data_IF_060282981917
#
_entry.id   IF_060282981917
#
_cell.length_a   1.000
_cell.length_b   1.000
_cell.length_c   1.000
_cell.angle_alpha   90.00
_cell.angle_beta   90.00
_cell.angle_gamma   90.00
#
_symmetry.space_group_name_H-M   'P 1'
#
loop_
_entity.id
_entity.type
_entity.pdbx_description
1 polymer ?
#
# COMPACT_ATOMS: atom_id res chain seq x y z
N UNK A 1 -16.93 -9.98 -2.95
CA UNK A 1 -15.59 -11.04 -4.11
C UNK A 1 -14.70 -11.47 -3.57
N UNK A 2 -14.56 -12.76 -3.02
CA UNK A 2 -13.15 -13.29 -3.17
C UNK A 2 -11.94 -12.55 -3.85
N UNK A 3 -10.91 -12.16 -3.19
CA UNK A 3 -9.98 -11.32 -3.57
C UNK A 3 -8.67 -12.35 -4.16
N UNK A 4 -8.15 -12.45 -5.28
CA UNK A 4 -7.08 -13.41 -6.36
C UNK A 4 -6.05 -13.31 -5.26
N UNK A 5 -5.65 -14.66 -4.93
CA UNK A 5 -4.95 -14.59 -3.70
C UNK A 5 -3.60 -16.26 -4.32
N UNK A 6 -2.49 -16.31 -3.69
CA UNK A 6 -1.82 -17.51 -3.83
C UNK A 6 -2.17 -18.46 -3.14
N UNK A 7 -2.80 -19.85 -3.84
CA UNK A 7 -3.28 -20.69 -2.71
C UNK A 7 -1.72 -22.02 -2.76
N UNK A 8 -0.28 -21.70 -3.51
CA UNK A 8 0.31 -23.15 -3.27
C UNK A 8 1.68 -22.91 -4.10
N UNK A 9 2.81 -22.98 -4.36
CA UNK A 9 4.13 -23.01 -4.54
C UNK A 9 4.88 -24.41 -4.54
N UNK A 10 5.45 -24.53 -5.89
CA UNK A 10 5.88 -25.66 -6.07
C UNK A 10 7.73 -25.15 -6.63
N UNK A 11 8.18 -25.35 -6.15
CA UNK A 11 9.33 -25.03 -6.88
C UNK A 11 11.00 -26.32 -6.52
N UNK A 12 11.20 -26.59 -7.15
CA UNK A 12 12.13 -27.97 -7.61
C UNK A 12 13.09 -27.42 -8.37
N UNK A 13 14.21 -27.81 -7.48
CA UNK A 13 15.73 -27.34 -8.09
C UNK A 13 16.27 -26.45 -7.40
N UNK A 14 15.58 -25.42 -6.88
CA UNK A 14 16.35 -24.06 -6.69
C UNK A 14 17.68 -24.01 -6.35
N UNK A 15 18.53 -23.18 -6.85
CA UNK A 15 20.08 -23.52 -7.17
C UNK A 15 20.78 -24.73 -7.07
N UNK A 16 20.24 -25.71 -7.48
CA UNK A 16 20.12 -27.18 -7.50
C UNK A 16 20.53 -27.53 -5.83
N UNK A 17 19.94 -27.49 -5.02
CA UNK A 17 20.20 -27.75 -3.61
C UNK A 17 18.92 -28.34 -3.23
N UNK A 18 17.71 -27.13 -3.35
CA UNK A 18 16.53 -27.54 -2.58
C UNK A 18 15.57 -27.55 -3.23
N UNK A 19 14.39 -28.15 -3.01
CA UNK A 19 12.75 -28.14 -3.17
C UNK A 19 11.78 -27.27 -2.41
N UNK A 20 10.94 -26.52 -2.59
CA UNK A 20 9.96 -26.03 -1.57
C UNK A 20 8.64 -26.16 -2.33
N UNK A 21 7.95 -26.65 -1.27
CA UNK A 21 6.37 -27.23 -1.64
C UNK A 21 6.09 -26.31 -0.61
N UNK A 22 4.93 -25.11 -0.67
CA UNK A 22 4.04 -24.71 0.42
C UNK A 22 2.44 -24.52 -0.01
N UNK A 23 1.77 -24.44 0.92
CA UNK A 23 0.47 -24.18 1.18
C UNK A 23 0.11 -22.73 1.27
N UNK A 24 -0.84 -21.66 1.07
CA UNK A 24 -0.62 -20.13 1.79
C UNK A 24 -2.38 -20.00 2.52
N UNK A 25 -2.95 -19.72 3.33
CA UNK A 25 -3.61 -18.83 3.74
C UNK A 25 -4.05 -17.63 2.91
N UNK A 26 -5.25 -17.24 2.72
CA UNK A 26 -6.07 -16.49 1.85
C UNK A 26 -5.63 -14.76 2.58
N UNK A 27 -5.31 -14.84 3.92
CA UNK A 27 -4.88 -13.63 4.73
C UNK A 27 -3.41 -13.66 5.11
N UNK A 28 -3.31 -14.19 6.21
CA UNK A 28 -1.83 -14.12 6.97
C UNK A 28 -1.07 -15.31 6.63
N UNK A 29 -0.06 -15.13 6.23
CA UNK A 29 1.10 -16.04 6.27
C UNK A 29 2.33 -15.73 6.67
N UNK A 30 3.00 -16.43 7.89
CA UNK A 30 4.08 -15.65 8.80
C UNK A 30 5.20 -17.43 8.39
N UNK A 31 6.26 -17.38 7.50
CA UNK A 31 7.46 -17.81 7.33
C UNK A 31 8.03 -17.66 8.18
N UNK A 32 8.52 -18.83 9.20
CA UNK A 32 9.65 -18.65 10.07
C UNK A 32 11.07 -19.43 9.64
N UNK A 33 11.99 -19.36 9.47
CA UNK A 33 13.16 -19.92 9.48
C UNK A 33 14.34 -19.41 9.17
N UNK A 34 15.40 -19.99 9.63
CA UNK A 34 16.63 -19.80 9.59
C UNK A 34 17.37 -18.89 8.52
N UNK A 35 18.43 -18.17 8.73
CA UNK A 35 18.98 -17.26 7.77
C UNK A 35 19.59 -18.13 6.87
N UNK A 36 19.78 -18.39 5.47
CA UNK A 36 20.31 -19.12 4.75
C UNK A 36 19.46 -20.20 3.84
N UNK A 37 18.27 -20.33 4.66
CA UNK A 37 17.40 -21.44 4.31
C UNK A 37 16.52 -21.28 3.02
N UNK A 38 16.66 -20.00 2.27
CA UNK A 38 15.89 -19.24 1.27
C UNK A 38 14.71 -18.29 0.90
N UNK A 39 14.27 -18.06 2.40
CA UNK A 39 13.60 -17.04 2.39
C UNK A 39 12.68 -15.81 1.40
N UNK A 40 14.34 -15.62 1.13
CA UNK A 40 14.19 -14.22 0.08
C UNK A 40 14.06 -14.77 -1.17
N UNK A 41 14.82 -15.67 -1.40
CA UNK A 41 14.74 -16.53 -3.02
C UNK A 41 13.16 -16.88 -3.24
N UNK A 42 12.49 -17.68 -1.97
CA UNK A 42 10.68 -17.73 -2.25
C UNK A 42 10.06 -16.35 -2.44
N UNK A 43 10.43 -15.83 -1.82
CA UNK A 43 9.44 -13.72 -1.95
C UNK A 43 10.21 -13.68 -3.00
N UNK A 44 11.15 -13.65 -3.55
CA UNK A 44 11.50 -12.99 -5.21
C UNK A 44 10.80 -13.92 -6.00
N UNK A 45 10.72 -15.18 -5.99
CA UNK A 45 10.00 -16.41 -6.67
C UNK A 45 8.85 -16.06 -7.19
N UNK A 46 8.06 -15.45 -6.12
CA UNK A 46 6.46 -14.89 -5.93
C UNK A 46 6.27 -13.98 -6.60
N UNK A 47 7.22 -12.92 -6.14
CA UNK A 47 6.96 -11.13 -6.73
C UNK A 47 7.38 -11.26 -8.15
N UNK A 48 8.28 -12.11 -8.36
CA UNK A 48 8.73 -12.51 -10.17
C UNK A 48 7.19 -12.83 -10.93
N UNK A 49 6.86 -13.61 -10.18
CA UNK A 49 5.62 -14.39 -11.32
C UNK A 49 4.58 -13.10 -10.87
N UNK A 50 4.25 -13.28 -9.85
CA UNK A 50 3.32 -12.38 -9.68
C UNK A 50 3.37 -11.18 -10.27
N UNK A 51 4.03 -10.33 -10.29
CA UNK A 51 3.78 -9.18 -11.63
C UNK A 51 4.31 -9.49 -12.77
N UNK A 52 4.46 -10.11 -13.27
CA UNK A 52 4.98 -11.20 -14.42
C UNK A 52 6.72 -10.59 -15.29
N UNK A 53 7.53 -10.77 -14.32
CA UNK A 53 8.67 -10.49 -14.81
C UNK A 53 9.47 -11.28 -14.25
N UNK A 54 8.64 -12.43 -15.65
CA UNK A 54 9.22 -13.78 -16.34
C UNK A 54 10.31 -13.76 -16.61
N UNK A 55 10.98 -12.82 -17.14
CA UNK A 55 12.35 -13.14 -17.64
C UNK A 55 13.36 -13.39 -16.79
N UNK A 56 13.56 -12.37 -15.57
CA UNK A 56 14.29 -12.84 -14.13
C UNK A 56 14.56 -13.81 -14.00
N UNK A 57 13.73 -15.15 -14.25
CA UNK A 57 14.04 -16.57 -14.11
C UNK A 57 15.11 -17.24 -14.51
N UNK A 58 15.38 -16.74 -16.00
CA UNK A 58 16.91 -16.91 -16.81
C UNK A 58 18.11 -16.50 -15.64
N UNK A 59 18.12 -15.99 -14.92
CA UNK A 59 18.93 -15.60 -13.59
C UNK A 59 18.91 -16.58 -12.59
N UNK A 60 17.97 -17.25 -12.24
CA UNK A 60 17.70 -18.11 -11.34
C UNK A 60 18.01 -19.92 -11.87
N UNK A 61 18.56 -20.44 -11.09
CA UNK A 61 18.93 -21.98 -11.33
C UNK A 61 17.76 -22.48 -10.50
N UNK A 62 16.99 -23.04 -11.41
CA UNK A 62 16.04 -24.26 -11.18
C UNK A 62 15.54 -25.18 -12.05
N UNK A 63 14.76 -26.31 -11.63
CA UNK A 63 14.13 -27.28 -12.51
C UNK A 63 13.00 -26.71 -12.79
N UNK A 64 12.24 -26.62 -12.09
CA UNK A 64 11.02 -26.50 -12.35
C UNK A 64 10.18 -25.73 -11.29
N UNK A 65 9.22 -24.41 -11.38
CA UNK A 65 8.67 -23.49 -10.60
C UNK A 65 6.68 -23.43 -10.84
N UNK A 66 6.68 -24.17 -9.93
CA UNK A 66 4.92 -24.27 -10.31
C UNK A 66 4.01 -22.88 -8.91
N UNK A 67 3.29 -22.21 -9.31
CA UNK A 67 2.49 -21.18 -8.64
C UNK A 67 0.97 -21.66 -8.87
N UNK A 68 0.18 -22.10 -7.94
CA UNK A 68 -1.23 -22.15 -8.04
C UNK A 68 -1.96 -20.98 -7.22
N UNK A 69 -3.09 -20.27 -7.95
CA UNK A 69 -3.68 -18.94 -7.77
C UNK A 69 -5.42 -19.33 -7.08
N UNK A 70 -5.64 -18.86 -6.13
CA UNK A 70 -7.14 -19.39 -5.71
C UNK A 70 -8.31 -19.35 -6.44
N UNK A 71 -8.48 -19.65 -7.82
CA UNK A 71 -9.30 -19.41 -8.58
C UNK A 71 -9.33 -20.25 -9.46
N UNK A 72 -7.78 -21.34 -9.19
CA UNK A 72 -7.72 -22.66 -9.80
C UNK A 72 -6.48 -22.37 -11.12
N UNK A 73 -6.08 -21.22 -11.28
CA UNK A 73 -5.17 -20.57 -12.73
C UNK A 73 -3.80 -21.04 -11.90
N UNK A 74 -3.27 -21.78 -12.91
CA UNK A 74 -1.76 -22.42 -12.77
C UNK A 74 -0.89 -21.71 -13.49
N UNK A 75 0.47 -20.74 -12.83
CA UNK A 75 1.63 -20.49 -13.69
C UNK A 75 2.81 -21.78 -13.39
N UNK A 76 3.30 -22.29 -14.47
CA UNK A 76 4.68 -22.85 -14.96
C UNK A 76 5.92 -22.41 -15.45
N UNK A 77 6.73 -22.09 -14.69
CA UNK A 77 8.12 -22.11 -14.92
C UNK A 77 8.93 -23.46 -15.63
N UNK A 78 9.94 -23.53 -16.47
CA UNK A 78 10.11 -24.71 -16.71
C UNK A 78 11.73 -24.23 -17.38
N UNK A 79 13.07 -24.89 -16.21
CA UNK A 79 14.61 -24.63 -17.31
C UNK A 79 14.66 -25.51 -17.85
N UNK A 80 14.86 -25.64 -18.67
CA UNK A 80 15.12 -26.48 -20.09
C UNK A 80 16.57 -26.17 -20.92
N UNK A 81 17.42 -27.59 -20.74
CA UNK A 81 18.75 -27.94 -21.64
C UNK A 81 18.32 -27.98 -23.27
N UNK A 82 19.20 -27.15 -23.58
CA UNK A 82 18.95 -27.87 -25.47
C UNK A 82 20.65 -28.05 -25.48
N UNK A 83 21.04 -29.14 -26.05
CA UNK A 83 21.98 -29.66 -26.23
C UNK A 83 22.84 -29.24 -27.77
N UNK A 84 22.10 -28.13 -28.35
CA UNK A 84 22.94 -27.45 -29.45
C UNK A 84 24.11 -26.40 -29.68
N UNK A 85 25.34 -27.13 -29.55
CA UNK A 85 26.24 -26.42 -29.36
C UNK A 85 26.82 -25.03 -28.70
N UNK A 86 26.58 -26.04 -27.40
CA UNK A 86 26.71 -25.17 -25.95
C UNK A 86 25.85 -26.02 -24.94
N UNK A 87 25.97 -26.30 -23.82
CA UNK A 87 24.73 -26.25 -22.74
C UNK A 87 24.70 -25.07 -22.24
N UNK A 88 23.63 -24.32 -23.12
CA UNK A 88 22.38 -23.66 -22.45
C UNK A 88 20.94 -23.53 -22.43
N UNK A 89 20.80 -23.03 -20.77
CA UNK A 89 19.32 -23.18 -20.03
C UNK A 89 19.07 -21.91 -20.62
N UNK A 90 17.62 -22.60 -21.38
CA UNK A 90 16.38 -21.63 -21.45
C UNK A 90 15.68 -21.84 -20.43
N UNK A 91 14.51 -20.86 -20.30
CA UNK A 91 13.18 -20.91 -19.64
C UNK A 91 12.08 -20.79 -20.55
N UNK A 92 11.14 -21.60 -19.85
CA UNK A 92 9.93 -21.49 -20.70
C UNK A 92 8.88 -21.42 -19.55
N UNK A 93 7.63 -20.82 -19.99
CA UNK A 93 6.79 -20.44 -18.94
C UNK A 93 5.19 -20.80 -19.67
N UNK A 94 4.59 -21.55 -18.63
CA UNK A 94 3.32 -21.77 -19.01
C UNK A 94 1.74 -21.47 -18.32
N UNK A 95 1.06 -21.20 -18.60
CA UNK A 95 -0.07 -20.39 -17.99
C UNK A 95 -1.26 -21.33 -18.15
N UNK A 96 -1.84 -22.37 -17.58
CA UNK A 96 -2.79 -23.07 -17.75
C UNK A 96 -2.19 -24.25 -18.43
N UNK A 97 -1.52 -24.55 -18.86
CA UNK A 97 -0.89 -25.46 -19.84
C UNK A 97 -0.18 -25.09 -20.97
N UNK A 98 -0.81 -23.91 -21.38
CA UNK A 98 -0.56 -23.16 -22.35
C UNK A 98 0.79 -22.13 -22.36
N UNK A 99 1.51 -22.70 -23.54
CA UNK A 99 2.91 -21.83 -23.37
C UNK A 99 3.03 -20.20 -24.03
N UNK A 100 3.15 -19.72 -23.37
CA UNK A 100 3.28 -18.51 -23.12
C UNK A 100 4.57 -17.50 -23.50
N UNK A 101 5.46 -18.38 -23.29
CA UNK A 101 7.40 -17.66 -23.41
C UNK A 101 7.86 -18.92 -23.55
N UNK A 102 8.81 -18.82 -24.50
CA UNK A 102 9.49 -19.66 -24.83
C UNK A 102 11.06 -19.04 -25.02
N UNK A 103 11.97 -20.09 -24.51
CA UNK A 103 13.57 -19.96 -25.18
C UNK A 103 14.58 -18.73 -24.66
N UNK A 104 13.39 -18.12 -23.14
CA UNK A 104 14.46 -16.75 -22.56
C UNK A 104 15.49 -17.34 -21.82
N UNK A 105 16.29 -16.14 -22.23
CA UNK A 105 18.32 -16.79 -21.54
C UNK A 105 18.17 -15.62 -21.26
N UNK A 106 19.71 -15.68 -20.61
CA UNK A 106 20.39 -15.01 -19.63
C UNK A 106 21.15 -13.71 -20.44
N UNK A 107 21.36 -13.77 -21.92
CA UNK A 107 21.45 -12.72 -22.52
C UNK A 107 20.88 -11.88 -22.89
N UNK A 108 19.52 -12.40 -23.16
CA UNK A 108 18.17 -11.17 -23.53
C UNK A 108 18.30 -10.13 -22.27
N UNK A 109 18.20 -10.46 -21.29
CA UNK A 109 18.69 -9.14 -20.13
C UNK A 109 19.31 -8.53 -19.92
N UNK A 110 21.02 -8.92 -20.26
CA UNK A 110 21.94 -8.04 -20.42
C UNK A 110 21.92 -6.58 -21.26
N UNK A 111 20.72 -6.60 -22.69
CA UNK A 111 20.47 -6.00 -23.60
C UNK A 111 19.61 -4.83 -22.59
N UNK A 112 19.86 -3.86 -21.81
CA UNK A 112 19.03 -2.59 -21.03
C UNK A 112 18.63 -1.91 -22.12
N UNK A 113 18.58 -1.88 -23.38
CA UNK A 113 17.80 -1.16 -24.54
C UNK A 113 16.37 -2.23 -24.96
N UNK A 114 16.36 -3.47 -24.25
CA UNK A 114 15.29 -4.11 -24.73
C UNK A 114 13.88 -4.03 -24.39
N UNK A 115 13.94 -3.37 -22.76
CA UNK A 115 12.40 -3.37 -22.00
C UNK A 115 11.25 -2.74 -22.55
N UNK A 116 11.71 -1.61 -23.81
CA UNK A 116 10.11 -1.51 -24.45
C UNK A 116 10.01 -2.37 -25.70
N UNK A 117 10.70 -3.44 -25.95
CA UNK A 117 10.89 -4.45 -27.23
C UNK A 117 10.55 -5.66 -27.40
N UNK A 118 10.50 -5.80 -25.66
CA UNK A 118 10.29 -7.47 -25.49
C UNK A 118 9.00 -8.25 -25.55
N UNK A 119 8.20 -7.14 -26.49
CA UNK A 119 6.48 -7.04 -27.10
C UNK A 119 7.00 -7.72 -28.57
N UNK A 120 8.44 -7.61 -29.24
CA UNK A 120 9.05 -8.38 -30.44
C UNK A 120 10.13 -9.19 -30.18
N UNK A 121 10.08 -9.69 -29.04
CA UNK A 121 11.51 -10.82 -28.61
C UNK A 121 9.82 -12.00 -28.38
N UNK A 122 8.57 -11.74 -28.48
CA UNK A 122 7.79 -12.99 -28.37
C UNK A 122 7.48 -13.54 -29.65
N UNK A 123 8.39 -15.20 -29.71
CA UNK A 123 8.49 -15.80 -30.57
C UNK A 123 8.13 -15.68 -31.71
N UNK A 124 8.78 -16.78 -32.70
CA UNK A 124 8.07 -16.56 -34.20
C UNK A 124 6.97 -16.96 -34.54
N UNK A 125 6.47 -17.46 -33.75
CA UNK A 125 4.77 -16.96 -33.48
C UNK A 125 4.20 -16.09 -33.55
N UNK A 126 3.52 -15.48 -34.61
CA UNK A 126 2.29 -14.46 -34.68
C UNK A 126 0.89 -14.43 -33.63
N UNK A 127 1.03 -16.14 -33.78
CA UNK A 127 -0.25 -16.06 -32.92
C UNK A 127 -0.12 -16.07 -31.34
N UNK A 128 0.95 -16.01 -31.08
CA UNK A 128 1.12 -16.24 -29.51
C UNK A 128 1.58 -14.84 -29.25
N UNK A 129 2.02 -13.46 -30.02
CA UNK A 129 2.17 -12.16 -29.35
C UNK A 129 0.64 -11.82 -29.23
N UNK A 130 -0.25 -11.82 -30.48
CA UNK A 130 -1.60 -11.31 -29.80
C UNK A 130 -2.20 -12.26 -28.36
N UNK A 131 -1.71 -13.10 -27.52
CA UNK A 131 -2.18 -13.82 -26.81
C UNK A 131 -1.29 -13.41 -25.66
N UNK A 132 0.03 -13.22 -25.88
CA UNK A 132 0.82 -13.03 -24.57
C UNK A 132 0.42 -11.31 -24.44
N UNK A 133 0.89 -10.84 -25.36
CA UNK A 133 -0.29 -9.42 -24.87
C UNK A 133 -1.19 -9.34 -23.74
N UNK A 134 -2.12 -9.82 -24.17
CA UNK A 134 -3.18 -10.10 -23.13
C UNK A 134 -3.33 -10.75 -21.83
N UNK A 135 -2.35 -12.19 -21.99
CA UNK A 135 -1.96 -12.80 -20.83
C UNK A 135 -0.59 -12.48 -19.92
N UNK A 136 0.21 -12.04 -20.67
CA UNK A 136 1.13 -11.20 -19.55
C UNK A 136 1.16 -10.97 -18.71
N UNK A 137 0.10 -9.75 -18.42
CA UNK A 137 -0.65 -8.84 -17.58
C UNK A 137 -0.33 -9.69 -16.23
N UNK A 138 -0.10 -9.08 -15.51
CA UNK A 138 0.19 -9.23 -13.47
C UNK A 138 -1.19 -10.07 -13.45
N UNK A 139 -0.38 -11.47 -12.82
CA UNK A 139 -1.77 -12.69 -12.60
C UNK A 139 -2.20 -11.62 -11.09
N UNK A 140 -1.70 -11.37 -10.38
CA UNK A 140 -2.32 -10.93 -9.23
C UNK A 140 -1.27 -9.72 -9.10
N UNK A 141 -1.30 -8.19 -8.79
CA UNK A 141 -0.26 -7.28 -8.59
C UNK A 141 0.27 -7.36 -6.88
N UNK A 142 1.64 -7.79 -7.09
CA UNK A 142 1.93 -7.52 -5.43
C UNK A 142 3.47 -6.69 -5.72
N UNK A 143 2.77 -6.12 -3.87
CA UNK A 143 3.86 -4.88 -3.87
C UNK A 143 5.39 -6.24 -2.74
N UNK A 144 6.54 -5.64 -2.74
CA UNK A 144 7.64 -6.10 -2.39
C UNK A 144 8.31 -5.58 -1.55
N UNK A 145 8.79 -6.24 -0.53
CA UNK A 145 9.17 -5.11 0.58
C UNK A 145 10.91 -6.07 0.82
N UNK A 146 11.59 -5.33 0.40
CA UNK A 146 13.05 -6.12 0.18
C UNK A 146 13.55 -5.84 1.77
N UNK A 147 14.46 -7.01 2.86
CA UNK A 147 14.97 -6.45 3.97
C UNK A 147 16.00 -5.53 4.06
N UNK A 148 16.64 -5.20 2.68
CA UNK A 148 17.46 -4.21 2.32
C UNK A 148 17.51 -2.62 2.23
N UNK A 149 15.90 -2.41 2.42
CA UNK A 149 14.75 -1.35 2.12
C UNK A 149 15.75 0.04 2.81
N UNK A 150 15.90 -0.01 3.96
CA UNK A 150 16.89 1.31 4.14
C UNK A 150 17.85 1.53 3.88
N UNK A 151 18.91 0.58 3.48
CA UNK A 151 19.92 0.97 2.23
C UNK A 151 19.79 1.42 1.14
N UNK A 152 18.54 1.15 0.27
CA UNK A 152 18.14 1.62 -0.64
C UNK A 152 17.52 2.90 -0.90
N UNK A 153 17.24 3.19 0.52
CA UNK A 153 16.43 4.46 0.39
C UNK A 153 17.74 5.56 0.85
N UNK A 154 18.71 5.44 1.69
CA UNK A 154 19.50 6.28 1.86
C UNK A 154 20.35 5.95 0.46
N UNK A 155 20.71 5.29 -0.29
CA UNK A 155 21.38 5.21 -1.82
C UNK A 155 21.00 6.02 -2.67
N UNK A 156 18.94 6.05 -2.44
CA UNK A 156 18.44 6.66 -3.76
C UNK A 156 18.50 7.94 -3.12
N UNK A 157 18.50 8.26 -1.78
CA UNK A 157 18.34 10.11 -1.15
C UNK A 157 20.15 10.76 -1.37
N UNK A 158 20.58 9.86 -1.56
CA UNK A 158 22.70 9.98 -1.84
C UNK A 158 22.85 10.63 -3.52
N UNK A 159 22.29 9.23 -4.29
CA UNK A 159 21.80 9.82 -5.54
C UNK A 159 21.38 11.05 -6.06
N UNK A 160 21.94 11.76 -6.53
CA UNK A 160 21.57 13.19 -6.42
C UNK A 160 20.02 13.36 -7.43
N UNK A 161 19.27 14.09 -7.16
CA UNK A 161 17.61 13.64 -7.40
C UNK A 161 17.89 14.56 -9.00
N UNK A 162 17.12 13.23 -9.44
CA UNK A 162 17.12 13.62 -11.27
C UNK A 162 16.50 14.84 -11.27
N UNK A 163 17.19 15.76 -11.47
CA UNK A 163 16.82 17.24 -12.31
C UNK A 163 15.23 16.82 -13.03
N UNK A 164 14.59 17.56 -12.94
CA UNK A 164 13.26 17.43 -13.29
C UNK A 164 12.23 16.39 -14.66
N UNK A 165 12.05 15.14 -14.12
CA UNK A 165 11.72 14.61 -14.72
C UNK A 165 10.18 14.55 -14.49
N UNK A 166 9.22 14.93 -16.03
CA UNK A 166 8.24 15.00 -16.13
C UNK A 166 6.97 13.70 -15.99
N UNK A 167 5.87 14.04 -14.98
CA UNK A 167 5.62 12.90 -14.44
C UNK A 167 4.29 12.41 -15.57
N UNK A 168 4.41 12.68 -17.04
CA UNK A 168 3.73 12.04 -18.24
C UNK A 168 4.10 10.98 -19.27
N UNK A 169 4.95 9.73 -18.86
CA UNK A 169 4.84 9.52 -19.93
C UNK A 169 4.76 7.82 -18.87
N UNK A 170 3.43 6.72 -18.73
CA UNK A 170 3.28 5.78 -18.54
C UNK A 170 3.52 4.44 -19.07
N UNK A 171 4.81 4.87 -19.49
CA UNK A 171 5.63 3.88 -20.05
C UNK A 171 6.60 3.28 -19.82
N UNK A 172 7.20 2.56 -18.73
CA UNK A 172 8.46 1.06 -18.70
C UNK A 172 9.58 1.51 -18.11
N UNK A 173 10.00 2.51 -17.83
CA UNK A 173 10.93 3.10 -17.23
C UNK A 173 11.19 2.49 -15.42
N UNK A 174 12.11 1.10 -15.41
CA UNK A 174 12.56 1.09 -14.15
C UNK A 174 12.64 1.90 -13.18
N UNK A 175 12.21 1.82 -11.83
CA UNK A 175 12.42 2.61 -10.99
C UNK A 175 13.92 2.60 -10.45
N UNK A 176 14.60 3.58 -10.25
CA UNK A 176 16.02 4.02 -9.79
C UNK A 176 17.12 3.00 -8.67
N UNK A 177 15.32 2.97 -7.42
CA UNK A 177 15.72 1.65 -6.49
C UNK A 177 15.64 0.03 -7.31
N UNK A 178 15.12 0.11 -8.13
CA UNK A 178 15.21 -1.05 -8.78
C UNK A 178 16.73 -1.60 -9.49
N UNK A 179 17.16 -0.53 -10.32
CA UNK A 179 18.13 -0.49 -11.07
C UNK A 179 19.21 -0.85 -10.00
N UNK A 180 19.40 0.21 -8.68
CA UNK A 180 20.03 0.09 -7.89
C UNK A 180 20.25 -1.67 -6.98
N UNK A 181 19.14 -1.85 -6.54
CA UNK A 181 18.85 -3.07 -5.95
C UNK A 181 19.74 -4.14 -6.40
N UNK A 182 18.92 -4.21 -7.64
CA UNK A 182 19.99 -5.31 -8.84
C UNK A 182 21.27 -5.13 -8.97
N UNK A 183 21.80 -4.10 -9.14
CA UNK A 183 23.34 -3.96 -9.35
C UNK A 183 23.97 -4.24 -8.08
N UNK A 184 22.79 -4.12 -6.35
CA UNK A 184 23.91 -4.78 -5.55
C UNK A 184 23.52 -6.72 -5.18
N UNK A 185 22.18 -6.96 -5.63
CA UNK A 185 21.57 -7.93 -5.06
C UNK A 185 21.46 -9.38 -6.16
N UNK A 186 22.12 -8.88 -7.25
CA UNK A 186 21.50 -9.24 -8.15
C UNK A 186 20.59 -9.23 -9.15
N UNK A 187 20.65 -9.48 -10.38
CA UNK A 187 19.41 -9.57 -11.95
C UNK A 187 18.35 -10.56 -11.19
N UNK A 188 18.13 -11.05 -10.26
CA UNK A 188 16.72 -11.69 -10.37
C UNK A 188 16.03 -11.24 -8.86
N UNK A 189 16.62 -9.52 -8.38
CA UNK A 189 16.27 -9.10 -7.21
C UNK A 189 14.34 -8.94 -7.83
N UNK A 190 13.33 -8.38 -7.53
CA UNK A 190 12.28 -8.13 -8.49
C UNK A 190 11.89 -6.80 -8.82
N UNK A 191 11.21 -6.53 -9.19
CA UNK A 191 10.97 -4.82 -9.53
C UNK A 191 10.47 -4.30 -8.23
N UNK A 192 11.11 -3.44 -7.79
CA UNK A 192 10.94 -2.14 -6.24
C UNK A 192 9.50 -1.76 -6.90
N UNK A 193 8.25 -1.36 -6.06
CA UNK A 193 7.19 -0.98 -6.37
C UNK A 193 6.80 -0.01 -4.82
N UNK A 194 8.08 0.21 -3.91
CA UNK A 194 7.75 0.89 -2.42
C UNK A 194 8.12 1.95 -2.65
N UNK A 195 7.09 3.32 -2.10
CA UNK A 195 7.12 4.42 -2.01
C UNK A 195 8.53 4.63 -1.02
N UNK A 196 8.92 6.19 -1.50
CA UNK A 196 10.15 6.71 -1.05
C UNK A 196 9.09 7.48 0.65
N UNK A 197 10.16 7.94 1.10
CA UNK A 197 9.51 8.78 1.98
C UNK A 197 9.26 10.26 1.73
N UNK A 198 9.77 10.52 0.83
CA UNK A 198 9.41 11.55 -0.14
C UNK A 198 7.66 11.77 -0.63
N UNK A 199 7.76 10.62 -1.30
CA UNK A 199 6.24 10.21 -2.64
C UNK A 199 5.04 10.09 -1.04
N UNK A 200 5.62 9.36 0.17
CA UNK A 200 4.51 8.97 1.10
C UNK A 200 4.26 10.55 1.67
N UNK A 201 5.23 11.48 2.31
CA UNK A 201 4.77 12.65 2.58
C UNK A 201 4.03 13.64 1.39
N UNK A 202 4.66 13.94 0.57
CA UNK A 202 3.75 14.28 -1.01
C UNK A 202 2.46 13.74 -0.72
N UNK A 203 2.31 12.34 -1.03
CA UNK A 203 1.18 11.86 -1.18
C UNK A 203 0.37 12.57 -0.09
N UNK A 204 0.72 12.47 0.72
CA UNK A 204 -0.35 12.71 1.97
C UNK A 204 -0.91 13.77 1.90
N UNK A 205 0.04 14.99 2.21
CA UNK A 205 0.09 16.76 1.64
C UNK A 205 -1.18 16.67 0.59
N UNK A 206 -0.86 15.79 -0.43
CA UNK A 206 -2.07 16.09 -1.52
C UNK A 206 -3.27 15.98 -0.93
N UNK A 207 -3.61 14.47 -0.48
CA UNK A 207 -5.10 14.16 0.08
C UNK A 207 -5.34 14.76 1.45
N UNK A 208 -4.46 15.51 2.39
CA UNK A 208 -5.09 16.66 2.85
C UNK A 208 -5.21 17.93 2.19
N UNK A 209 -5.36 18.46 1.29
CA UNK A 209 -5.35 19.39 0.59
C UNK A 209 -6.84 18.89 0.13
N UNK A 210 -7.16 17.84 -1.34
CA UNK A 210 -8.40 17.17 -1.62
C UNK A 210 -8.97 17.23 -0.47
N UNK A 211 -9.09 17.06 0.75
CA UNK A 211 -9.88 16.63 1.93
C UNK A 211 -10.27 17.85 2.23
N UNK A 212 -9.53 19.27 2.64
CA UNK A 212 -9.66 20.34 2.78
C UNK A 212 -10.57 20.83 1.86
N UNK A 213 -10.61 20.78 0.26
CA UNK A 213 -10.87 21.56 -0.72
C UNK A 213 -12.64 21.20 -0.65
N UNK A 214 -12.65 19.71 -0.05
CA UNK A 214 -13.80 19.20 -0.40
C UNK A 214 -14.63 19.57 1.02
N UNK A 215 -14.54 19.85 1.94
CA UNK A 215 -14.87 20.67 3.26
C UNK A 215 -15.13 22.23 2.74
N UNK A 216 -14.23 23.10 2.38
CA UNK A 216 -14.33 24.26 1.99
C UNK A 216 -15.78 24.45 0.57
N UNK A 217 -15.81 23.07 -0.16
CA UNK A 217 -17.00 23.02 -0.97
C UNK A 217 -18.06 23.12 -0.02
N UNK A 218 -18.21 22.52 0.81
CA UNK A 218 -19.25 22.24 1.47
C UNK A 218 -19.62 23.49 2.34
N UNK A 219 -18.50 24.01 3.09
CA UNK A 219 -18.94 25.23 3.76
C UNK A 219 -19.52 25.88 3.02
N UNK A 220 -18.90 26.60 1.64
CA UNK A 220 -19.45 27.51 0.99
C UNK A 220 -20.57 27.50 0.56
N UNK A 221 -21.24 26.37 0.22
CA UNK A 221 -22.80 26.04 0.06
C UNK A 221 -23.47 26.44 0.73
N UNK A 222 -23.24 26.18 2.37
CA UNK A 222 -24.04 26.23 3.36
C UNK A 222 -24.03 27.77 3.67
N UNK A 223 -23.11 28.45 3.46
CA UNK A 223 -22.95 30.20 3.27
C UNK A 223 -23.99 30.72 2.97
N UNK A 224 -24.16 30.28 1.94
CA UNK A 224 -25.30 30.81 0.53
C UNK A 224 -26.59 30.16 0.76
N UNK A 225 -26.58 29.20 1.38
CA UNK A 225 -28.18 28.38 1.44
C UNK A 225 -28.71 28.85 2.69
N UNK A 226 -27.87 28.98 3.86
CA UNK A 226 -28.36 29.72 5.16
C UNK A 226 -29.36 30.33 5.68
N UNK A 227 -29.09 31.53 4.75
CA UNK A 227 -29.49 32.90 5.18
C UNK A 227 -30.86 32.63 3.99
N UNK A 228 -30.97 32.01 2.69
CA UNK A 228 -31.70 31.73 1.91
C UNK A 228 -33.19 30.46 2.71
N UNK A 229 -32.93 29.59 3.65
CA UNK A 229 -33.67 29.09 4.40
C UNK A 229 -34.00 29.51 5.25
N UNK A 230 -33.71 30.25 6.28
CA UNK A 230 -33.97 31.64 7.12
C UNK A 230 -34.90 31.85 6.65
N UNK A 231 -34.91 33.12 5.19
CA UNK A 231 -35.62 33.67 4.61
C UNK A 231 -36.73 33.23 4.39
N UNK A 232 -37.11 32.02 3.84
CA UNK A 232 -38.16 30.53 3.52
C UNK A 232 -38.77 29.98 4.83
N UNK A 233 -37.91 29.96 5.75
CA UNK A 233 -38.41 29.50 6.91
C UNK A 233 -39.63 30.12 7.69
N UNK A 234 -39.03 31.88 7.72
CA UNK A 234 -39.41 32.92 7.96
C UNK A 234 -41.00 32.96 7.25
N UNK A 235 -41.19 33.08 6.33
CA UNK A 235 -42.21 33.49 5.11
C UNK A 235 -43.15 32.16 5.43
N UNK A 236 -42.81 30.72 5.60
CA UNK A 236 -44.11 30.12 5.34
C UNK A 236 -44.36 29.92 6.95
N UNK A 237 -43.99 30.67 7.82
CA UNK A 237 -44.67 30.26 9.31
C UNK A 237 -45.00 29.00 9.77
N UNK A 238 -44.15 27.55 9.39
CA UNK A 238 -44.34 26.36 9.49
C UNK A 238 -42.97 26.20 9.69
N UNK A 239 -42.32 25.93 10.93
CA UNK A 239 -41.11 25.84 11.91
C UNK A 239 -41.74 24.67 13.14
N UNK A 240 -42.03 23.71 12.87
CA UNK A 240 -42.19 23.26 14.31
C UNK A 240 -41.23 22.58 14.95
N UNK A 241 -40.48 23.78 15.17
CA UNK A 241 -39.58 23.75 16.35
C UNK A 241 -40.64 23.76 17.35
N UNK A 242 -41.18 22.36 18.07
CA UNK A 242 -41.44 22.66 19.09
C UNK A 242 -40.39 22.52 20.00
N UNK A 243 -40.56 23.86 21.39
CA UNK A 243 -39.61 24.60 22.31
C UNK A 243 -38.14 23.38 22.52
N UNK A 244 -37.28 23.59 21.26
CA UNK A 244 -35.89 23.18 21.20
C UNK A 244 -35.56 24.21 22.35
N UNK A 245 -34.87 24.21 23.74
CA UNK A 245 -34.27 24.54 24.55
C UNK A 245 -33.16 25.30 23.54
N UNK A 246 -32.84 26.79 23.33
CA UNK A 246 -32.20 27.41 22.71
C UNK A 246 -30.55 26.77 23.70
N UNK A 247 -30.49 26.87 25.01
CA UNK A 247 -29.15 26.40 25.41
C UNK A 247 -28.62 24.75 25.15
N UNK A 248 -29.47 24.21 24.83
CA UNK A 248 -29.05 22.83 24.21
C UNK A 248 -28.65 22.53 22.58
N UNK A 249 -28.97 23.64 22.06
CA UNK A 249 -28.70 23.98 20.59
C UNK A 249 -26.96 24.52 20.55
N UNK A 250 -27.32 25.59 21.91
CA UNK A 250 -25.96 26.27 21.53
C UNK A 250 -24.59 25.24 22.16
N UNK A 251 -25.25 24.53 23.07
CA UNK A 251 -23.87 23.13 23.46
C UNK A 251 -24.33 22.38 22.29
N UNK A 252 -24.88 22.07 21.65
CA UNK A 252 -24.92 20.88 20.68
C UNK A 252 -23.87 22.17 19.57
N UNK A 253 -23.94 23.05 18.82
CA UNK A 253 -23.37 24.15 17.76
C UNK A 253 -21.78 23.90 18.44
N UNK A 254 -21.75 24.57 19.69
CA UNK A 254 -20.34 24.30 20.27
C UNK A 254 -19.41 23.37 20.47
N UNK A 255 -19.70 22.06 20.90
CA UNK A 255 -19.56 20.45 20.59
C UNK A 255 -19.16 20.44 19.24
N UNK A 256 -20.13 20.77 17.99
CA UNK A 256 -19.53 20.82 16.99
C UNK A 256 -18.57 21.67 16.43
N UNK A 257 -18.17 22.79 16.78
CA UNK A 257 -17.04 23.90 16.48
C UNK A 257 -16.05 23.17 17.33
N UNK A 258 -15.91 22.49 18.45
CA UNK A 258 -14.62 22.08 18.95
C UNK A 258 -14.56 20.89 17.58
N UNK A 259 -15.32 20.15 17.37
CA UNK A 259 -14.73 18.90 16.42
C UNK A 259 -14.04 19.48 15.11
N UNK A 260 -14.80 20.77 14.40
CA UNK A 260 -14.29 21.54 13.63
C UNK A 260 -13.03 21.74 13.79
N UNK A 261 -12.71 22.89 14.57
CA UNK A 261 -11.50 23.20 14.98
C UNK A 261 -10.76 22.57 15.75
N UNK A 262 -10.54 21.00 15.23
CA UNK A 262 -9.32 19.74 15.39
C UNK A 262 -8.91 19.48 14.09
N UNK A 263 -9.26 20.70 12.94
CA UNK A 263 -9.03 20.19 11.48
C UNK A 263 -7.93 21.09 10.96
N UNK A 264 -7.13 20.84 10.12
CA UNK A 264 -6.28 22.18 9.49
C UNK A 264 -7.30 22.92 8.60
N UNK A 265 -8.73 23.25 8.76
CA UNK A 265 -9.35 24.13 8.07
C UNK A 265 -10.25 24.64 8.41
N UNK A 266 -10.28 26.26 7.73
CA UNK A 266 -11.24 27.46 7.97
C UNK A 266 -12.36 27.01 7.57
N UNK A 267 -13.42 26.85 9.02
CA UNK A 267 -15.11 27.18 8.51
C UNK A 267 -15.46 28.40 8.76
N UNK A 268 -15.72 29.54 7.65
CA UNK A 268 -16.56 30.21 7.56
C UNK A 268 -17.89 30.67 8.37
N UNK A 269 -18.52 29.94 8.61
CA UNK A 269 -19.70 29.70 9.42
C UNK A 269 -19.34 29.40 11.11
N UNK A 270 -18.30 29.16 11.43
CA UNK A 270 -17.74 29.24 12.90
C UNK A 270 -17.44 30.61 13.42
N UNK A 271 -17.39 31.87 12.40
CA UNK A 271 -16.45 33.26 13.02
C UNK A 271 -17.50 33.83 13.74
N UNK A 272 -18.74 33.07 13.95
CA UNK A 272 -19.93 33.77 15.02
C UNK A 272 -19.83 34.31 16.25
N UNK A 273 -20.05 34.85 17.06
CA UNK A 273 -20.35 34.80 18.64
C UNK A 273 -21.32 34.75 18.81
N UNK A 274 -22.13 33.30 19.07
CA UNK A 274 -23.63 33.44 19.40
C UNK A 274 -24.15 33.88 20.69
N UNK A 275 -23.81 33.31 21.70
CA UNK A 275 -23.36 33.79 23.12
C UNK A 275 -24.14 35.55 23.27
N UNK A 276 -22.91 36.24 22.59
CA UNK A 276 -22.97 37.53 22.48
C UNK A 276 -24.66 38.40 22.23
N UNK A 277 -24.98 37.57 21.22
CA UNK A 277 -26.39 38.20 20.34
C UNK A 277 -27.34 36.98 21.13
N UNK A 278 -27.38 35.97 22.50
CA UNK A 278 -28.43 35.37 22.68
C UNK A 278 -28.73 36.06 24.02
N UNK A 279 -28.05 36.60 24.84
CA UNK A 279 -28.26 37.67 26.27
C UNK A 279 -29.64 38.75 26.14
N UNK A 280 -29.93 39.32 25.05
CA UNK A 280 -30.86 40.46 25.61
C UNK A 280 -32.51 40.41 24.74
N UNK A 281 -32.40 39.28 24.11
CA UNK A 281 -33.73 38.14 23.18
C UNK A 281 -35.03 37.94 24.28
N UNK A 282 -36.02 39.18 23.85
CA UNK A 282 -37.46 38.39 24.29
C UNK A 282 -37.63 36.75 24.06
N UNK A 283 -39.65 37.03 24.73
CA UNK A 283 -39.55 35.42 24.66
C UNK A 283 -40.30 35.43 22.60
N UNK A 284 -40.27 36.55 22.51
CA UNK A 284 -40.53 36.16 20.67
C UNK A 284 -39.68 36.19 19.77
N UNK A 285 -38.45 37.08 20.37
CA UNK A 285 -36.93 36.59 19.69
C UNK A 285 -36.29 35.11 19.72
N UNK A 286 -36.97 34.79 21.20
CA UNK A 286 -36.10 33.46 21.75
C UNK A 286 -36.58 32.53 20.21
N UNK A 287 -38.22 32.45 19.93
CA UNK A 287 -38.12 31.33 18.90
C UNK A 287 -37.54 31.64 17.46
N UNK A 288 -37.29 32.93 17.27
CA UNK A 288 -36.77 33.14 15.63
C UNK A 288 -35.44 32.76 15.96
N UNK A 289 -34.83 33.21 16.82
CA UNK A 289 -33.20 32.78 17.06
C UNK A 289 -33.38 31.32 17.42
N UNK A 290 -34.36 30.69 18.32
CA UNK A 290 -33.74 28.60 17.80
C UNK A 290 -34.21 28.24 16.19
N UNK A 291 -34.70 29.10 15.41
CA UNK A 291 -35.21 28.93 13.64
C UNK A 291 -33.70 28.55 13.68
N UNK A 292 -33.13 30.02 13.96
CA UNK A 292 -31.84 30.10 13.19
C UNK A 292 -30.41 29.52 13.62
N UNK A 293 -30.55 29.44 14.66
CA UNK A 293 -29.57 28.49 15.60
C UNK A 293 -29.69 27.01 14.80
N UNK A 294 -30.98 26.36 15.07
CA UNK A 294 -31.76 24.92 14.30
C UNK A 294 -31.09 24.68 12.83
N UNK A 295 -31.28 25.97 12.14
CA UNK A 295 -30.58 26.04 10.56
C UNK A 295 -29.33 26.04 10.97
N UNK A 296 -28.77 26.92 11.34
CA UNK A 296 -27.26 26.77 11.49
C UNK A 296 -26.33 25.83 11.42
N UNK A 297 -27.28 25.03 12.89
CA UNK A 297 -26.94 23.59 13.70
C UNK A 297 -26.97 22.47 12.52
N UNK A 298 -28.48 22.61 11.93
CA UNK A 298 -28.36 21.92 10.36
C UNK A 298 -27.10 21.75 9.43
N UNK A 299 -26.59 22.97 8.79
CA UNK A 299 -25.67 23.02 8.35
C UNK A 299 -24.43 22.81 8.72
N UNK A 300 -23.98 22.94 10.23
CA UNK A 300 -22.50 22.39 10.84
C UNK A 300 -22.84 21.30 10.80
N UNK A 301 -23.58 20.66 11.55
CA UNK A 301 -23.69 19.11 11.26
C UNK A 301 -23.54 18.56 9.95
N UNK A 302 -23.78 19.01 8.95
CA UNK A 302 -23.98 18.27 7.53
C UNK A 302 -22.20 18.90 6.88
N UNK A 303 -21.52 19.63 7.76
CA UNK A 303 -20.02 20.47 7.43
C UNK A 303 -19.28 18.63 8.18
N UNK A 304 -19.66 18.63 9.48
CA UNK A 304 -18.49 17.89 10.32
C UNK A 304 -18.77 16.29 9.91
N UNK A 305 -19.85 15.96 8.91
CA UNK A 305 -19.97 14.71 8.29
C UNK A 305 -19.45 14.67 7.00
N UNK A 306 -18.95 15.65 6.50
CA UNK A 306 -18.44 15.48 5.36
C UNK A 306 -16.48 15.81 5.60
N UNK A 307 -16.59 16.65 6.72
CA UNK A 307 -14.65 16.68 7.49
C UNK A 307 -14.87 15.07 7.91
N UNK A 308 -15.46 14.65 8.59
CA UNK A 308 -15.21 13.34 9.19
C UNK A 308 -15.06 11.81 8.09
N UNK A 309 -15.75 11.84 6.94
CA UNK A 309 -15.77 11.36 5.54
C UNK A 309 -14.42 11.61 4.81
N UNK A 310 -14.19 12.58 4.75
CA UNK A 310 -13.33 13.67 3.60
C UNK A 310 -11.77 12.99 4.65
N UNK A 311 -11.39 13.10 5.90
CA UNK A 311 -10.24 12.80 6.93
C UNK A 311 -10.23 11.13 7.14
N UNK A 312 -11.11 10.55 7.25
CA UNK A 312 -11.57 9.11 8.03
C UNK A 312 -10.19 8.82 7.63
N UNK A 313 -9.78 8.02 6.02
CA UNK A 313 -8.61 7.54 5.76
C UNK A 313 -7.35 8.05 6.42
N UNK A 314 -7.10 9.14 6.17
CA UNK A 314 -5.70 9.99 6.63
C UNK A 314 -5.48 9.72 8.52
N UNK A 315 -6.50 9.94 9.09
CA UNK A 315 -6.92 9.84 10.27
C UNK A 315 -6.19 8.47 11.11
N UNK A 316 -6.88 7.43 10.02
CA UNK A 316 -6.52 6.06 10.90
C UNK A 316 -5.07 5.54 10.31
N UNK A 317 -4.33 5.92 8.96
CA UNK A 317 -3.62 5.92 8.76
C UNK A 317 -2.49 6.38 9.83
N UNK A 318 -2.90 7.67 10.41
CA UNK A 318 -1.99 8.34 11.20
C UNK A 318 -2.28 7.63 12.36
N UNK A 319 -3.33 7.66 13.14
CA UNK A 319 -3.69 6.76 14.27
C UNK A 319 -2.61 5.60 13.94
N UNK A 320 -2.55 4.71 13.20
CA UNK A 320 -1.92 3.81 13.43
C UNK A 320 -0.79 3.30 13.01
N UNK A 321 0.20 4.57 12.11
CA UNK A 321 1.50 5.19 12.47
C UNK A 321 2.21 5.40 14.03
N UNK A 322 1.32 6.44 14.49
CA UNK A 322 1.54 6.98 15.71
C UNK A 322 1.53 6.13 16.88
N UNK A 323 0.71 5.30 17.13
CA UNK A 323 0.67 3.99 17.38
C UNK A 323 2.65 3.32 18.27
N UNK A 324 3.02 3.43 17.19
CA UNK A 324 4.46 3.22 17.33
C UNK A 324 5.44 4.19 17.94
N UNK A 325 4.86 5.56 17.46
CA UNK A 325 5.76 6.74 18.22
C UNK A 325 6.18 6.98 19.18
N UNK A 326 7.26 6.80 20.20
CA UNK A 326 7.26 7.07 21.23
C UNK A 326 7.86 9.08 21.47
N UNK A 327 7.33 9.69 22.24
CA UNK A 327 7.77 10.94 22.80
C UNK A 327 7.32 11.96 21.59
N UNK A 328 6.73 11.69 20.68
CA UNK A 328 5.92 12.40 19.03
C UNK A 328 5.00 12.01 18.26
N UNK A 329 4.49 12.90 17.83
CA UNK A 329 2.90 12.25 17.00
C UNK A 329 3.02 12.99 15.85
N UNK A 330 3.20 12.62 14.12
CA UNK A 330 2.50 12.65 13.23
C UNK A 330 1.26 13.50 13.15
N UNK A 331 1.05 14.84 12.86
CA UNK A 331 -0.10 15.62 12.84
C UNK A 331 -0.23 16.74 11.75
N UNK A 332 -1.39 16.76 11.05
CA UNK A 332 -1.97 17.98 10.59
C UNK A 332 -1.68 19.15 10.54
N UNK A 333 -0.63 20.05 10.38
CA UNK A 333 -1.35 21.00 11.01
C UNK A 333 -1.61 22.35 9.99
N UNK A 334 -2.63 23.57 9.77
CA UNK A 334 -2.72 24.75 8.89
C UNK A 334 -1.79 25.56 9.30
N UNK A 335 -0.90 25.58 10.49
CA UNK A 335 -0.58 26.83 11.39
C UNK A 335 0.44 27.94 11.09
N UNK A 336 1.73 26.73 10.83
CA UNK A 336 3.00 27.03 11.15
C UNK A 336 3.99 27.61 9.68
N UNK A 337 3.30 27.66 8.39
CA UNK A 337 4.33 27.87 7.23
C UNK A 337 3.75 29.48 6.80
N UNK A 338 4.35 30.39 6.91
CA UNK A 338 4.39 31.85 6.57
C UNK A 338 4.53 31.57 5.54
N UNK A 339 3.93 31.35 4.15
CA UNK A 339 5.05 31.82 2.80
C UNK A 339 4.03 30.75 2.06
N UNK A 340 2.83 29.37 1.81
CA UNK A 340 2.76 28.90 1.03
C UNK A 340 1.28 28.43 1.23
N UNK A 341 0.58 28.80 2.39
CA UNK A 341 -0.57 28.35 2.54
C UNK A 341 -1.33 26.76 1.96
N UNK A 342 -0.02 26.19 1.59
CA UNK A 342 -0.17 24.28 1.43
C UNK A 342 -0.58 23.78 2.78
N UNK A 343 -1.96 23.03 3.29
CA UNK A 343 -1.35 22.24 4.69
C UNK A 343 0.11 21.19 4.68
N UNK A 344 0.21 21.08 5.86
CA UNK A 344 1.83 20.27 5.80
C UNK A 344 1.37 19.13 6.94
N UNK A 345 2.33 18.17 7.14
CA UNK A 345 2.53 17.23 7.60
C UNK A 345 3.33 17.72 8.66
N UNK A 346 3.62 17.71 9.72
CA UNK A 346 4.09 18.40 11.72
C UNK A 346 4.22 17.20 12.25
N UNK A 347 5.34 16.90 12.93
CA UNK A 347 5.76 16.31 14.26
C UNK A 347 5.45 17.20 15.31
N UNK A 348 4.64 16.73 16.18
CA UNK A 348 4.69 17.58 17.52
C UNK A 348 5.22 16.85 18.47
N UNK A 349 6.42 17.00 19.39
CA UNK A 349 6.83 16.73 20.46
C UNK A 349 5.64 16.70 21.85
N UNK A 350 5.51 16.09 22.67
CA UNK A 350 4.99 15.40 24.23
C UNK A 350 5.45 16.16 24.89
N UNK A 351 7.06 16.95 24.80
CA UNK A 351 7.34 18.26 25.82
C UNK A 351 6.96 19.13 25.36
N UNK A 352 6.16 19.62 24.84
CA UNK A 352 5.50 21.20 24.25
C UNK A 352 6.81 21.72 23.60
N UNK A 353 8.07 21.05 22.68
CA UNK A 353 8.42 21.79 21.84
C UNK A 353 7.59 22.26 20.39
N UNK A 354 8.22 23.02 19.51
CA UNK A 354 7.57 23.43 18.14
C UNK A 354 7.72 22.34 17.66
N UNK A 355 6.14 22.26 16.66
CA UNK A 355 6.03 21.66 16.05
C UNK A 355 6.96 21.55 14.78
N UNK A 356 7.67 20.50 13.97
CA UNK A 356 8.59 20.61 12.83
C UNK A 356 7.69 20.07 11.84
N UNK A 357 7.98 20.83 10.64
CA UNK A 357 8.06 20.31 9.08
C UNK A 357 8.67 19.15 8.29
N UNK A 358 9.45 18.86 9.06
CA UNK A 358 10.70 17.82 8.69
C UNK A 358 10.84 16.30 9.19
N UNK A 359 9.28 15.87 8.90
CA UNK A 359 9.02 14.66 9.24
C UNK A 359 9.96 13.56 8.57
N UNK A 360 10.25 13.54 7.39
CA UNK A 360 11.78 12.62 7.26
C UNK A 360 12.89 12.69 7.62
N UNK A 361 13.26 13.74 8.64
CA UNK A 361 14.74 14.21 9.36
C UNK A 361 14.88 13.70 10.93
N UNK A 362 13.33 14.07 11.37
CA UNK A 362 12.81 13.76 13.00
C UNK A 362 12.49 11.96 13.06
N UNK A 363 12.00 11.44 11.96
CA UNK A 363 11.86 10.06 12.14
C UNK A 363 13.26 9.11 12.38
N UNK A 364 13.22 8.29 13.23
CA UNK A 364 14.35 7.46 13.54
C UNK A 364 14.29 5.56 12.07
N UNK A 365 15.30 5.36 12.12
CA UNK A 365 15.24 4.03 11.01
C UNK A 365 14.25 3.52 10.74
N UNK A 366 13.75 3.24 12.00
CA UNK A 366 13.01 1.95 12.77
C UNK A 366 11.30 2.91 12.11
N UNK A 367 11.38 4.22 12.62
CA UNK A 367 10.01 4.78 12.80
C UNK A 367 9.55 4.92 11.06
N UNK A 368 10.45 5.45 10.07
CA UNK A 368 10.45 5.75 9.01
C UNK A 368 9.87 3.96 8.24
N UNK A 369 10.50 2.73 8.81
CA UNK A 369 10.23 1.94 8.14
C UNK A 369 8.86 1.54 8.69
N UNK A 370 8.15 1.82 9.88
CA UNK A 370 6.80 1.56 10.00
C UNK A 370 6.10 2.18 9.00
N UNK A 371 6.26 3.58 9.00
CA UNK A 371 5.39 4.61 8.13
C UNK A 371 5.51 4.08 7.07
N UNK A 372 6.10 3.26 5.97
CA UNK A 372 6.63 2.98 4.72
C UNK A 372 5.58 1.93 4.63
N UNK A 373 5.59 0.70 5.74
CA UNK A 373 5.14 -0.60 6.17
C UNK A 373 3.44 -0.56 5.90
N UNK A 374 2.87 0.79 6.37
CA UNK A 374 2.00 0.75 6.97
C UNK A 374 1.01 1.66 5.91
N UNK A 375 1.87 2.80 5.18
CA UNK A 375 1.03 3.15 3.97
C UNK A 375 1.29 2.35 3.37
N UNK A 376 1.88 1.58 2.49
CA UNK A 376 1.77 0.45 1.78
C UNK A 376 1.07 -0.41 1.76
N UNK A 377 0.73 -0.91 3.58
CA UNK A 377 -0.77 -1.23 3.57
C UNK A 377 -1.97 -0.71 3.48
N UNK A 378 -1.44 0.47 3.94
CA UNK A 378 -3.42 1.28 3.26
C UNK A 378 -3.33 1.95 2.15
N UNK A 379 -3.10 2.16 1.57
CA UNK A 379 -2.70 3.33 0.33
C UNK A 379 -2.59 2.32 -0.96
N UNK A 380 -1.40 1.29 -1.42
CA UNK A 380 -1.96 0.46 -2.03
C UNK A 380 -3.18 -0.07 -2.89
N UNK A 381 -3.90 0.13 -2.84
CA UNK A 381 -5.46 -0.14 -3.16
C UNK A 381 -5.13 -1.47 -4.57
N UNK A 382 -4.34 -1.50 -5.81
CA UNK A 382 -4.15 -2.10 -6.92
C UNK A 382 -3.59 -3.72 -6.60
N UNK A 383 -2.83 -4.15 -5.26
CA UNK A 383 -2.30 -4.66 -4.60
C UNK A 383 -2.99 -5.35 -4.19
N UNK A 384 -2.89 -6.99 -4.83
CA UNK A 384 -3.59 -7.87 -3.47
C UNK A 384 -2.86 -8.91 -2.81
N UNK A 385 -1.69 -8.95 -2.92
CA UNK A 385 -0.64 -9.19 -2.35
C UNK A 385 0.83 -8.92 -1.57
N UNK A 386 0.90 -8.80 -0.27
CA UNK A 386 2.11 -7.99 -0.13
C UNK A 386 2.81 -9.05 0.68
N UNK A 387 4.12 -9.01 -0.12
CA UNK A 387 5.38 -9.53 0.13
C UNK A 387 6.16 -8.89 1.08
N UNK A 388 6.62 -9.52 2.17
CA UNK A 388 7.45 -8.69 3.48
C UNK A 388 8.53 -9.77 3.99
N UNK A 389 10.22 -9.38 3.37
CA UNK A 389 11.17 -10.04 3.90
C UNK A 389 11.87 -9.28 4.86
N UNK A 390 12.07 -9.70 6.10
CA UNK A 390 12.53 -9.24 7.55
C UNK A 390 11.52 -7.69 8.08
N UNK A 391 10.96 -8.26 8.23
CA UNK A 391 9.77 -6.95 8.78
C UNK A 391 10.65 -5.98 9.98
N UNK A 392 11.31 -7.31 10.69
CA UNK A 392 11.93 -6.99 12.14
C UNK A 392 12.66 -5.71 12.12
N UNK A 393 13.70 -5.75 11.16
CA UNK A 393 15.10 -5.40 10.82
C UNK A 393 15.16 -3.93 11.35
N UNK A 394 15.45 -3.63 12.50
CA UNK A 394 15.60 -1.81 13.13
C UNK A 394 14.41 -1.72 14.41
N UNK A 395 13.60 -2.61 14.75
CA UNK A 395 12.16 -2.61 15.39
C UNK A 395 12.84 -2.88 16.83
N UNK A 396 12.61 -2.96 17.64
CA UNK A 396 12.05 -2.96 19.17
C UNK A 396 11.32 -4.20 19.10
N UNK A 397 11.18 -5.40 20.26
CA UNK A 397 10.98 -6.52 20.34
C UNK A 397 9.35 -5.84 20.49
N UNK A 398 8.77 -5.15 21.25
CA UNK A 398 7.65 -4.72 21.26
C UNK A 398 6.75 -4.16 20.16
N UNK A 399 6.86 -3.64 19.46
CA UNK A 399 6.95 -3.42 18.15
C UNK A 399 6.59 -4.59 17.24
N UNK A 400 7.48 -5.34 17.21
CA UNK A 400 7.80 -6.75 16.13
C UNK A 400 6.78 -7.18 16.46
N UNK A 401 6.16 -7.25 17.54
CA UNK A 401 4.86 -8.25 17.95
C UNK A 401 3.43 -7.46 17.46
N UNK A 402 3.51 -5.95 17.92
CA UNK A 402 2.46 -5.45 16.86
C UNK A 402 2.19 -5.47 15.94
N UNK A 403 3.50 -5.22 15.09
CA UNK A 403 3.58 -4.31 13.37
C UNK A 403 2.73 -5.47 12.51
N UNK A 404 3.04 -7.01 12.82
CA UNK A 404 1.91 -7.47 12.02
C UNK A 404 -0.11 -7.55 12.40
N UNK A 405 0.04 -7.24 13.36
CA UNK A 405 -1.63 -6.71 14.38
C UNK A 405 -2.00 -5.28 13.55
N UNK A 406 -1.18 -4.50 13.76
CA UNK A 406 -1.59 -2.99 13.27
C UNK A 406 -1.64 -2.91 11.59
N UNK A 407 -0.68 -4.16 10.82
CA UNK A 407 -0.45 -3.74 9.88
C UNK A 407 -2.07 -4.55 9.34
N UNK A 408 -2.22 -5.75 9.64
CA UNK A 408 -3.86 -6.67 9.36
C UNK A 408 -5.16 -5.78 9.25
N UNK A 409 -5.02 -4.56 10.49
CA UNK A 409 -6.12 -3.55 10.75
C UNK A 409 -6.40 -3.37 9.42
N UNK A 410 -5.33 -2.45 8.42
CA UNK A 410 -5.25 -1.47 7.66
C UNK A 410 -5.72 -2.46 5.92
N UNK A 411 -5.22 -3.81 6.32
CA UNK A 411 -5.15 -4.44 4.87
C UNK A 411 -6.39 -5.08 4.28
N UNK A 412 -7.08 -4.94 4.61
CA UNK A 412 -8.47 -5.19 3.81
C UNK A 412 -8.64 -6.72 3.53
N UNK A 413 -9.03 -7.11 2.85
CA UNK A 413 -8.98 -8.59 1.98
C UNK A 413 -7.56 -9.10 1.09
N UNK A 414 -6.03 -8.15 1.69
CA UNK A 414 -5.56 -8.76 0.64
C UNK A 414 -4.49 -9.73 1.34
N UNK A 415 -3.86 -10.76 0.55
CA UNK A 415 -2.91 -11.63 1.45
C UNK A 415 -1.59 -10.86 1.58
N UNK A 416 -0.61 -11.38 2.92
CA UNK A 416 0.15 -11.41 3.18
C UNK A 416 0.80 -12.31 3.70
N UNK A 417 2.18 -12.40 3.07
CA UNK A 417 3.44 -13.27 2.98
C UNK A 417 4.75 -12.73 3.68
N UNK A 418 5.15 -13.07 4.57
CA UNK A 418 6.00 -12.59 5.85
C UNK A 418 6.61 -13.53 5.89
N UNK A 419 8.44 -12.79 5.85
CA UNK A 419 9.49 -14.06 5.93
C UNK A 419 10.12 -13.24 7.27
N UNK A 420 10.18 -14.16 8.02
CA UNK A 420 11.13 -13.77 9.52
C UNK A 420 11.95 -14.58 9.85
N UNK A 421 12.94 -14.33 10.48
CA UNK A 421 13.99 -14.83 11.57
C UNK A 421 13.95 -14.23 12.90
N UNK A 422 12.99 -13.64 13.32
CA UNK A 422 12.49 -13.32 14.25
C UNK A 422 11.16 -14.41 15.13
N UNK A 423 11.15 -15.53 16.01
CA UNK A 423 9.96 -16.13 16.77
C UNK A 423 9.07 -15.02 17.41
N UNK A 424 9.04 -13.87 17.61
CA UNK A 424 8.63 -12.76 18.19
C UNK A 424 7.51 -12.06 17.14
N UNK A 425 7.61 -12.36 16.07
CA UNK A 425 6.83 -11.51 14.84
C UNK A 425 5.49 -13.06 14.94
N UNK A 426 6.03 -14.35 14.95
CA UNK A 426 4.89 -15.01 14.98
C UNK A 426 4.52 -15.74 16.00
N UNK A 427 4.55 -14.97 17.09
CA UNK A 427 4.28 -15.39 18.42
C UNK A 427 3.07 -15.76 18.87
N UNK A 428 2.20 -14.55 18.58
CA UNK A 428 0.90 -14.29 19.23
C UNK A 428 -0.22 -14.70 17.96
N UNK A 429 0.38 -15.50 16.79
CA UNK A 429 -1.05 -16.26 15.93
C UNK A 429 -1.06 -17.38 16.18
N UNK A 430 -1.67 -18.09 15.78
CA UNK A 430 -2.32 -19.45 15.44
C UNK A 430 -1.44 -20.14 14.54
N UNK A 431 -0.87 -21.47 14.92
CA UNK A 431 -0.64 -22.19 14.19
C UNK A 431 -0.36 -22.61 12.69
N UNK A 432 -1.88 -22.36 12.35
CA UNK A 432 -2.15 -22.32 11.28
C UNK A 432 -1.82 -21.15 10.17
N UNK A 433 -1.25 -19.86 10.85
CA UNK A 433 -0.81 -18.89 10.10
C UNK A 433 0.71 -18.71 9.91
N UNK A 434 1.30 -19.86 10.92
CA UNK A 434 2.69 -20.13 11.05
C UNK A 434 3.15 -20.90 10.06
N UNK A 435 3.92 -20.53 9.31
CA UNK A 435 5.07 -21.65 8.50
C UNK A 435 6.51 -21.78 8.71
N UNK A 436 6.55 -23.35 9.13
CA UNK A 436 8.06 -23.49 9.37
C UNK A 436 8.63 -23.59 8.25
N UNK A 437 9.31 -23.09 7.90
CA UNK A 437 10.23 -22.64 6.38
C UNK A 437 11.43 -23.32 6.46
N UNK A 438 11.21 -24.73 6.05
CA UNK A 438 12.91 -25.89 5.78
C UNK A 438 12.83 -26.83 4.40
N UNK A 439 13.04 -26.01 3.69
CA UNK A 439 13.29 -26.95 2.25
C UNK A 439 13.97 -27.97 2.22
N UNK A 440 13.42 -28.93 1.13
CA UNK A 440 13.88 -30.15 1.74
C UNK A 440 14.98 -30.11 0.51
N UNK A 441 16.66 -31.44 0.95
CA UNK A 441 17.22 -31.34 -0.60
C UNK A 441 16.82 -32.08 -1.90
N UNK A 442 17.18 -31.03 -2.93
CA UNK A 442 16.54 -31.80 -3.86
C UNK A 442 17.44 -33.06 -4.17
N UNK A 443 16.56 -34.30 -5.12
CA UNK A 443 17.25 -35.08 -5.12
C UNK A 443 17.59 -35.14 -6.96
N UNK A 444 16.95 -34.14 -7.64
CA UNK A 444 16.56 -34.35 -8.95
C UNK A 444 18.05 -33.19 -9.51
N UNK A 445 18.30 -33.89 -10.25
CA UNK A 445 19.55 -33.07 -11.38
C UNK A 445 18.66 -32.75 -12.53
N UNK A 446 18.96 -31.51 -13.16
CA UNK A 446 18.08 -31.44 -14.15
C UNK A 446 18.72 -32.10 -15.23
N UNK A 447 18.23 -33.15 -15.73
CA UNK A 447 17.98 -33.87 -16.58
C UNK A 447 16.50 -33.87 -17.49
N UNK A 448 16.97 -33.99 -18.76
CA UNK A 448 16.22 -33.48 -19.84
C UNK A 448 15.08 -33.84 -19.80
N UNK A 449 13.66 -32.56 -18.93
CA UNK A 449 12.52 -32.46 -18.87
C UNK A 449 11.79 -32.49 -20.24
N UNK A 450 11.01 -33.54 -20.47
CA UNK A 450 10.00 -33.66 -21.48
C UNK A 450 8.85 -32.45 -20.89
N UNK A 451 8.05 -32.05 -22.12
CA UNK A 451 6.96 -31.45 -21.93
C UNK A 451 5.59 -32.39 -22.33
N UNK A 452 6.08 -33.26 -22.19
CA UNK A 452 4.63 -34.47 -22.19
C UNK A 452 4.62 -35.15 -20.99
N UNK A 453 5.59 -35.43 -19.87
CA UNK A 453 5.49 -35.59 -18.49
C UNK A 453 4.36 -35.03 -18.09
N UNK A 454 3.54 -34.04 -18.33
CA UNK A 454 3.04 -33.38 -17.56
C UNK A 454 1.03 -32.95 -17.79
N UNK A 455 0.60 -34.09 -18.36
CA UNK A 455 -0.45 -33.82 -19.24
C UNK A 455 -1.15 -35.24 -18.26
N UNK A 456 -0.30 -36.58 -17.12
CA UNK A 456 -1.42 -37.36 -16.54
C UNK A 456 -1.09 -37.07 -15.14
N UNK A 457 -1.83 -36.08 -14.74
CA UNK A 457 -2.70 -36.79 -13.42
C UNK A 457 -3.46 -35.78 -12.71
N UNK A 458 -4.95 -36.10 -13.58
CA UNK A 458 -5.83 -35.08 -13.34
C UNK A 458 -7.13 -36.23 -14.01
N UNK A 459 -7.19 -37.83 -13.28
CA UNK A 459 -8.64 -38.39 -13.25
C UNK A 459 -8.48 -39.36 -11.78
N UNK A 460 -9.15 -38.31 -10.99
CA UNK A 460 -10.13 -39.50 -10.04
C UNK A 460 -11.19 -38.07 -9.12
#
# INVERSE_FOLDING_TARGET
MNSRHVKSVTAIGIHGRFDIELTFDEHLNILYGKNGTGKTTLLHILANILNGDYERFACLKFNEIQLVLSDGDSILVAAKNRHRRGSHVYTDIYVNGELILENISPRDIDSDKSFGRIGLIASKNRNLQAVAQKRLQSPVPAAYFPSFRTMIEAWAASANPPSQYDDSNEGGKENQHTIIARQLFGAFVPRLDFPSIFEIESTLEQQISEAIMNVAQIDRKYVVEVPSNILKALSQKKVGIEKNNVAELVKKIDKLSEKLAAYPVPVTLMQTNWHEYMEPLNSTDKHLAAVVLYLYFQALEQIVCVQEQSFSAIEQFLASVNYFLEDKNIAMSSAETQSSGTPKLVIRFNDGSKPSNKVRHLLSSGERQILTLLYMATQMSQKQVVLIDEPEISLHVDWQRSLIKEMSKQMGHRQIIVCTHSPVIGADYDDDKVIIFKPKPTTRQLSAISANDFVKDGAY
#
